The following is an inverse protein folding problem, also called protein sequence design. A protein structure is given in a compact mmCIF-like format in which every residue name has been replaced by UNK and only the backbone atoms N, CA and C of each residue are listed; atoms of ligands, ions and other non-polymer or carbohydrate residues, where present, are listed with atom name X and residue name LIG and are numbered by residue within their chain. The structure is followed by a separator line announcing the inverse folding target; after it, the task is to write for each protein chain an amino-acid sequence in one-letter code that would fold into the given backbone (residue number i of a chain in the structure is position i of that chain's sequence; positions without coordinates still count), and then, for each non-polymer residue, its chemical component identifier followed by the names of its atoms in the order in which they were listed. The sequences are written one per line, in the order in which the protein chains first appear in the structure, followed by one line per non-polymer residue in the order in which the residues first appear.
data_IF_730960058868
#
_entry.id   IF_730960058868
#
_cell.length_a   1.000
_cell.length_b   1.000
_cell.length_c   1.000
_cell.angle_alpha   90.00
_cell.angle_beta   90.00
_cell.angle_gamma   90.00
#
_symmetry.space_group_name_H-M   'P 1'
#
loop_
_entity.id
_entity.type
_entity.pdbx_description
1 polymer ?
#
# COMPACT_ATOMS: atom_id res chain seq x y z
N UNK A 1 -18.60 -8.85 -14.01
CA UNK A 1 -18.84 -8.80 -13.22
C UNK A 1 -17.91 -9.91 -11.93
N UNK A 2 -17.10 -10.65 -12.61
CA UNK A 2 -16.00 -11.34 -12.09
C UNK A 2 -14.89 -10.28 -11.71
N UNK A 3 -14.56 -9.05 -12.48
CA UNK A 3 -13.50 -8.13 -12.19
C UNK A 3 -14.16 -7.42 -11.49
N UNK A 4 -14.74 -6.87 -11.39
CA UNK A 4 -15.21 -6.36 -10.12
C UNK A 4 -14.95 -6.95 -8.73
N UNK A 5 -15.67 -7.84 -8.70
CA UNK A 5 -15.26 -8.72 -7.27
C UNK A 5 -14.25 -8.69 -7.14
N UNK A 6 -13.07 -8.97 -8.23
CA UNK A 6 -12.01 -9.37 -7.67
C UNK A 6 -11.04 -7.78 -7.10
N UNK A 7 -11.61 -6.96 -7.95
CA UNK A 7 -11.43 -5.17 -6.97
C UNK A 7 -11.76 -5.30 -6.24
N UNK A 8 -12.80 -5.40 -5.56
CA UNK A 8 -13.64 -5.14 -4.69
C UNK A 8 -12.93 -6.07 -3.26
N UNK A 9 -12.88 -7.44 -3.28
CA UNK A 9 -11.12 -7.96 -2.39
C UNK A 9 -10.73 -7.26 -2.48
N UNK A 10 -9.58 -7.41 -3.24
CA UNK A 10 -8.11 -6.89 -3.60
C UNK A 10 -8.86 -5.54 -2.68
N UNK A 11 -9.26 -4.30 -3.04
CA UNK A 11 -9.58 -3.66 -2.10
C UNK A 11 -9.62 -3.10 -0.41
N UNK A 12 -10.71 -4.42 -0.32
CA UNK A 12 -10.54 -4.62 1.02
C UNK A 12 -9.55 -4.62 1.97
N UNK A 13 -8.52 -6.39 1.32
CA UNK A 13 -7.72 -6.89 1.87
C UNK A 13 -7.04 -5.66 1.65
N UNK A 14 -6.76 -4.94 0.69
CA UNK A 14 -5.70 -3.22 1.41
C UNK A 14 -6.33 -2.78 2.73
N UNK A 15 -7.31 -2.55 2.82
CA UNK A 15 -7.77 -1.59 3.89
C UNK A 15 -7.55 -2.29 5.23
N UNK A 16 -8.13 -3.90 5.03
CA UNK A 16 -7.72 -4.44 6.46
C UNK A 16 -5.97 -4.43 6.82
N UNK A 17 -5.17 -4.77 5.87
CA UNK A 17 -3.92 -4.76 6.19
C UNK A 17 -3.10 -3.45 6.65
N UNK A 18 -3.71 -2.70 6.29
CA UNK A 18 -3.56 -0.94 6.18
C UNK A 18 -4.00 -0.31 7.65
N UNK A 19 -5.35 -0.80 8.04
CA UNK A 19 -5.60 -0.70 9.93
C UNK A 19 -4.70 -1.20 10.70
N UNK A 20 -4.21 -2.73 10.54
CA UNK A 20 -3.17 -3.17 10.88
C UNK A 20 -1.92 -2.48 11.37
N UNK A 21 -1.41 -1.98 9.93
CA UNK A 21 -0.25 -1.38 9.66
C UNK A 21 -0.42 0.29 10.41
N UNK A 22 -1.71 1.17 10.44
CA UNK A 22 -1.68 1.80 11.06
C UNK A 22 -1.81 2.32 12.47
N UNK A 23 -2.04 0.61 13.55
CA UNK A 23 -1.94 0.42 15.04
C UNK A 23 -0.55 0.06 14.87
N UNK A 24 0.10 -0.12 14.20
CA UNK A 24 1.75 -0.03 14.27
C UNK A 24 2.14 -2.00 14.37
N UNK A 25 1.19 -2.68 13.81
CA UNK A 25 1.27 -4.00 13.71
C UNK A 25 1.43 -4.60 12.28
N UNK A 26 1.99 -5.49 12.23
CA UNK A 26 2.21 -6.21 10.61
C UNK A 26 2.81 -6.05 9.74
N UNK A 27 4.30 -5.60 10.51
CA UNK A 27 5.68 -5.32 10.11
C UNK A 27 6.41 -6.34 9.56
N UNK A 28 5.58 -7.74 9.81
CA UNK A 28 6.07 -9.16 9.65
C UNK A 28 6.01 -9.63 8.03
N UNK A 29 4.85 -9.11 7.59
CA UNK A 29 4.46 -8.87 6.51
C UNK A 29 5.06 -8.27 5.19
N UNK A 30 6.06 -7.10 5.77
CA UNK A 30 6.35 -6.36 5.08
C UNK A 30 8.05 -6.93 4.42
N UNK A 31 8.43 -7.75 3.42
CA UNK A 31 9.16 -8.81 3.18
C UNK A 31 10.78 -7.94 3.49
N UNK A 32 10.48 -6.66 2.99
CA UNK A 32 12.33 -6.00 3.19
C UNK A 32 12.46 -5.70 4.45
N UNK A 33 11.39 -5.75 5.39
CA UNK A 33 11.31 -5.71 6.85
C UNK A 33 11.56 -7.03 7.56
N UNK A 34 10.47 -8.29 6.92
CA UNK A 34 11.11 -9.50 7.39
C UNK A 34 12.05 -10.44 7.32
N UNK A 35 12.96 -9.90 6.24
CA UNK A 35 14.19 -10.56 5.71
C UNK A 35 14.79 -9.97 6.16
N UNK A 36 15.01 -8.87 6.65
CA UNK A 36 16.21 -7.81 7.14
C UNK A 36 16.59 -8.39 8.73
N UNK A 37 17.95 -8.44 8.72
CA UNK A 37 19.10 -8.96 10.31
C UNK A 37 18.51 -8.65 11.41
N UNK A 38 18.66 -9.01 12.54
CA UNK A 38 17.92 -8.39 13.53
C UNK A 38 18.54 -7.19 14.54
N UNK A 39 19.72 -7.22 14.19
CA UNK A 39 20.59 -5.87 14.86
C UNK A 39 20.02 -4.69 13.49
N UNK A 40 20.02 -4.67 12.62
CA UNK A 40 19.16 -3.93 11.62
C UNK A 40 18.18 -3.50 11.69
N UNK A 41 16.94 -4.52 12.01
CA UNK A 41 15.69 -4.00 12.62
C UNK A 41 15.67 -3.42 13.78
N UNK A 42 16.46 -3.63 15.01
CA UNK A 42 16.79 -2.67 16.16
C UNK A 42 16.79 -1.20 16.09
N UNK A 43 17.13 -0.89 14.63
CA UNK A 43 18.05 0.41 14.26
C UNK A 43 16.94 1.15 13.45
N UNK A 44 15.79 0.46 13.38
CA UNK A 44 13.90 1.11 12.34
C UNK A 44 13.39 1.52 13.56
N UNK A 45 12.97 2.56 13.06
CA UNK A 45 11.71 3.60 13.41
C UNK A 45 10.15 2.13 12.76
N UNK A 46 10.11 1.03 13.47
CA UNK A 46 8.86 -0.08 13.07
C UNK A 46 7.45 0.93 13.03
N UNK A 47 7.20 1.74 14.15
CA UNK A 47 5.64 1.87 13.86
C UNK A 47 5.85 3.50 12.89
N UNK A 48 7.28 3.96 12.49
CA UNK A 48 7.05 5.17 11.81
C UNK A 48 6.82 4.34 10.29
N UNK A 49 7.52 3.28 10.43
CA UNK A 49 7.30 2.71 9.27
C UNK A 49 5.93 2.19 8.77
N UNK A 50 5.87 1.56 9.92
CA UNK A 50 4.13 0.63 9.58
C UNK A 50 2.89 1.58 9.05
N UNK A 51 3.29 3.46 9.75
CA UNK A 51 2.00 4.04 9.55
C UNK A 51 2.51 4.85 8.20
N UNK A 52 3.60 4.69 7.58
CA UNK A 52 3.91 4.91 6.29
C UNK A 52 3.30 4.08 5.23
N UNK A 53 3.56 2.83 5.62
CA UNK A 53 2.89 1.85 4.88
C UNK A 53 1.26 1.40 5.01
N UNK A 54 0.96 2.03 5.93
CA UNK A 54 -0.32 2.25 6.23
C UNK A 54 -1.16 3.05 5.03
N UNK A 55 -0.73 4.41 4.96
CA UNK A 55 -0.84 5.19 4.08
C UNK A 55 -0.63 4.96 2.71
N UNK A 56 0.30 3.97 2.23
CA UNK A 56 0.16 3.74 1.24
C UNK A 56 -0.65 2.52 0.38
N UNK A 57 -1.07 1.78 1.35
CA UNK A 57 -2.25 0.74 1.82
C UNK A 57 -3.32 1.00 0.91
N UNK A 58 -3.28 2.62 1.87
CA UNK A 58 -5.07 2.99 1.64
C UNK A 58 -5.04 4.01 0.40
N UNK A 59 -4.06 4.42 -0.25
CA UNK A 59 -3.60 4.94 -1.36
C UNK A 59 -3.91 4.17 -2.43
N UNK A 60 -3.31 2.64 -2.36
CA UNK A 60 -3.82 1.63 -3.20
C UNK A 60 -4.89 1.19 -3.26
N UNK A 61 -5.46 1.41 -2.16
CA UNK A 61 -7.39 1.09 -2.01
C UNK A 61 -8.00 1.51 -3.18
N UNK A 62 -7.85 2.92 -2.57
CA UNK A 62 -8.66 4.03 -3.21
C UNK A 62 -8.36 4.27 -5.09
N UNK A 63 -7.22 3.57 -5.17
CA UNK A 63 -6.95 3.46 -6.91
C UNK A 63 -7.70 2.27 -7.12
N UNK A 64 -7.60 1.27 -6.33
CA UNK A 64 -8.39 -0.02 -6.92
C UNK A 64 -9.48 0.10 -7.12
N UNK A 65 -10.45 0.55 -6.03
CA UNK A 65 -11.43 1.60 -5.88
C UNK A 65 -11.85 1.64 -6.80
N UNK A 66 -11.42 3.18 -7.82
CA UNK A 66 -11.71 3.30 -9.32
C UNK A 66 -11.51 2.45 -10.16
N UNK A 67 -10.76 1.39 -10.33
CA UNK A 67 -10.92 -0.16 -10.51
C UNK A 67 -12.55 -0.63 -10.95
N UNK A 68 -12.79 -0.74 -9.95
CA UNK A 68 -14.13 -1.22 -9.60
C UNK A 68 -15.15 -0.04 -10.16
N UNK A 69 -14.87 1.27 -9.92
CA UNK A 69 -16.10 2.21 -10.26
C UNK A 69 -15.99 2.28 -11.91
N UNK A 70 -14.96 2.02 -12.52
CA UNK A 70 -14.89 1.95 -14.27
C UNK A 70 -15.76 0.66 -14.75
N UNK A 71 -15.84 -0.34 -14.15
CA UNK A 71 -16.39 -1.44 -14.31
C UNK A 71 -17.55 -1.44 -13.84
N UNK A 72 -18.06 -1.05 -12.98
CA UNK A 72 -19.72 -0.72 -12.31
C UNK A 72 -20.06 0.54 -13.01
N UNK A 73 -19.42 1.93 -13.61
CA UNK A 73 -20.02 2.49 -14.62
C UNK A 73 -19.99 1.80 -16.35
N UNK A 74 -19.16 0.84 -16.76
CA UNK A 74 -18.68 0.66 -17.60
C UNK A 74 -17.89 1.87 -18.80
N UNK A 75 -17.38 2.74 -17.53
CA UNK A 75 -16.23 3.52 -18.26
C UNK A 75 -14.82 3.81 -17.55
N UNK A 76 -14.27 4.11 -19.21
CA UNK A 76 -12.78 3.36 -19.15
C UNK A 76 -11.70 4.66 -18.57
N UNK A 77 -12.41 5.48 -18.26
CA UNK A 77 -11.64 7.04 -17.85
C UNK A 77 -11.10 7.01 -16.41
N UNK A 78 -12.36 6.18 -15.49
CA UNK A 78 -11.59 5.69 -13.92
C UNK A 78 -10.73 4.94 -13.92
N UNK A 79 -10.74 4.14 -14.72
CA UNK A 79 -9.45 3.33 -14.89
C UNK A 79 -8.20 3.61 -15.01
N UNK A 80 -8.11 4.58 -16.02
CA UNK A 80 -7.11 5.21 -16.50
C UNK A 80 -6.34 5.60 -15.52
N UNK A 81 -7.33 6.77 -14.60
CA UNK A 81 -6.73 7.66 -14.04
C UNK A 81 -6.38 6.83 -12.39
N UNK A 82 -7.46 5.71 -12.23
CA UNK A 82 -6.42 4.53 -11.30
C UNK A 82 -5.58 3.96 -11.45
N UNK A 83 -5.00 3.92 -12.34
CA UNK A 83 -4.13 2.95 -12.79
C UNK A 83 -2.74 4.13 -12.77
N UNK A 84 -2.88 5.35 -13.33
CA UNK A 84 -2.06 6.15 -13.28
C UNK A 84 -1.30 6.52 -11.60
N UNK A 85 -2.81 7.20 -11.03
CA UNK A 85 -2.47 7.17 -9.44
C UNK A 85 -1.38 5.86 -8.76
N UNK A 86 -2.16 4.51 -9.00
CA UNK A 86 -1.58 3.46 -8.86
C UNK A 86 -0.10 3.27 -8.93
N UNK A 87 0.42 3.74 -9.95
CA UNK A 87 1.81 4.07 -10.85
C UNK A 87 2.96 4.44 -9.89
N UNK A 88 2.45 6.33 -9.75
CA UNK A 88 2.58 7.03 -9.42
C UNK A 88 2.95 6.68 -7.50
N UNK A 89 1.90 5.81 -7.38
CA UNK A 89 1.64 5.64 -5.42
C UNK A 89 3.05 4.84 -5.46
N UNK A 90 3.23 3.67 -6.13
CA UNK A 90 4.26 2.45 -5.92
C UNK A 90 5.67 3.75 -6.41
N UNK A 91 5.90 4.58 -7.50
CA UNK A 91 6.97 4.82 -7.57
C UNK A 91 7.46 5.74 -6.19
N UNK A 92 6.17 6.60 -5.90
CA UNK A 92 6.49 7.55 -4.63
C UNK A 92 7.15 6.59 -4.03
N UNK A 93 6.47 5.54 -3.41
CA UNK A 93 6.68 4.42 -2.19
C UNK A 93 8.74 4.04 -2.25
N UNK A 94 8.58 3.27 -3.39
CA UNK A 94 9.98 2.95 -3.78
C UNK A 94 10.78 4.20 -3.47
N UNK A 95 10.60 5.39 -3.88
CA UNK A 95 11.60 6.41 -4.26
C UNK A 95 12.01 6.81 -3.20
N UNK A 96 10.93 6.88 -2.07
CA UNK A 96 11.20 7.39 -0.59
C UNK A 96 11.43 6.31 0.03
N UNK A 97 11.27 4.96 -0.01
CA UNK A 97 11.86 4.08 1.37
C UNK A 97 13.43 3.98 1.30
N UNK A 98 13.48 4.28 -0.05
CA UNK A 98 15.14 3.71 -0.67
C UNK A 98 16.15 5.31 -0.18
N UNK A 99 16.10 6.44 -0.31
CA UNK A 99 16.29 7.86 -0.04
C UNK A 99 16.19 8.10 1.29
N UNK A 100 17.22 9.01 1.77
CA UNK A 100 17.34 9.67 2.52
C UNK A 100 17.95 8.87 4.18
N UNK A 101 17.87 7.85 4.29
CA UNK A 101 18.07 7.13 5.67
C UNK A 101 16.31 6.91 6.12
N UNK A 102 15.23 7.18 5.28
CA UNK A 102 13.96 6.89 6.29
C UNK A 102 13.74 5.89 7.14
N UNK A 103 13.11 6.46 8.35
CA UNK A 103 12.87 5.22 9.04
C UNK A 103 13.80 4.97 10.03
N UNK A 104 14.95 5.31 10.32
CA UNK A 104 16.18 4.64 10.88
C UNK A 104 15.81 5.69 12.13
N UNK A 105 16.01 4.60 13.45
CA UNK A 105 15.89 6.03 14.80
C UNK A 105 16.80 6.65 14.94
#
# INVERSE_FOLDING_TARGET
MTGLLLNIIIMIAFIVYGIALWQGKGASLLSGYNTMPFEKKMRINERALCKFMAKIMFALSFCVGLFAVSELLEEDLYFIVGLTLFLLVLAFTLLYVNTGNRFKK
#
